data_IF_132644375216
#
_entry.id   IF_132644375216
#
_cell.length_a   1.000
_cell.length_b   1.000
_cell.length_c   1.000
_cell.angle_alpha   90.00
_cell.angle_beta   90.00
_cell.angle_gamma   90.00
#
_symmetry.space_group_name_H-M   'P 1'
#
loop_
_entity.id
_entity.type
_entity.pdbx_description
1 polymer ?
#
# COMPACT_ATOMS: atom_id res chain seq x y z
N UNK A 1 -21.88 17.25 45.36
CA UNK A 1 -20.48 17.62 44.84
C UNK A 1 -19.69 16.44 44.68
N UNK A 2 -20.17 15.30 45.39
CA UNK A 2 -19.29 14.00 44.93
C UNK A 2 -19.59 13.73 43.38
N UNK A 3 -20.49 13.67 42.86
CA UNK A 3 -21.49 13.12 41.85
C UNK A 3 -20.49 14.07 40.37
N UNK A 4 -20.40 15.06 40.46
CA UNK A 4 -20.20 15.69 39.44
C UNK A 4 -17.96 15.58 39.08
N UNK A 5 -18.20 15.27 39.97
CA UNK A 5 -16.00 14.60 39.64
C UNK A 5 -16.17 13.26 39.17
N UNK A 6 -17.14 12.35 39.53
CA UNK A 6 -16.98 11.24 39.05
C UNK A 6 -17.49 10.91 38.04
N UNK A 7 -18.38 11.40 37.42
CA UNK A 7 -19.17 11.91 36.08
C UNK A 7 -17.95 12.97 34.67
N UNK A 8 -17.31 13.17 35.57
CA UNK A 8 -15.83 14.15 34.75
C UNK A 8 -14.67 12.75 34.39
N UNK A 9 -14.66 11.99 35.45
CA UNK A 9 -13.38 10.86 34.92
C UNK A 9 -13.96 10.20 33.84
N UNK A 10 -15.24 9.72 34.26
CA UNK A 10 -16.09 8.51 32.92
C UNK A 10 -15.89 9.16 31.39
N UNK A 11 -16.09 10.39 31.70
CA UNK A 11 -16.30 11.27 30.28
C UNK A 11 -14.84 11.22 29.64
N UNK A 12 -13.97 11.77 30.51
CA UNK A 12 -12.49 11.47 30.28
C UNK A 12 -12.00 10.51 29.25
N UNK A 13 -12.77 9.27 29.85
CA UNK A 13 -11.51 7.85 29.56
C UNK A 13 -12.54 7.42 28.21
N UNK A 14 -13.87 7.65 28.66
CA UNK A 14 -14.41 7.42 26.94
C UNK A 14 -14.21 8.13 25.92
N UNK A 15 -14.03 9.13 26.03
CA UNK A 15 -13.13 10.07 25.21
C UNK A 15 -12.09 9.67 24.68
N UNK A 16 -10.91 9.50 25.75
CA UNK A 16 -10.05 8.53 25.00
C UNK A 16 -10.54 7.44 24.68
N UNK A 17 -10.68 6.26 24.74
CA UNK A 17 -10.87 5.08 24.34
C UNK A 17 -11.74 5.90 23.07
N UNK A 18 -12.45 6.14 22.50
CA UNK A 18 -12.86 6.69 21.44
C UNK A 18 -12.02 6.98 20.55
N UNK A 19 -10.95 8.07 20.82
CA UNK A 19 -9.54 8.41 19.94
C UNK A 19 -8.94 7.51 19.59
N UNK A 20 -8.26 6.84 20.53
CA UNK A 20 -7.93 5.45 20.41
C UNK A 20 -8.51 4.23 19.57
N UNK A 21 -9.99 3.91 19.51
CA UNK A 21 -10.13 3.10 18.99
C UNK A 21 -10.68 3.78 17.09
N UNK A 22 -10.31 4.90 17.42
CA UNK A 22 -10.46 5.43 16.01
C UNK A 22 -9.35 5.63 15.08
N UNK A 23 -8.08 5.37 15.94
CA UNK A 23 -6.77 6.10 15.40
C UNK A 23 -6.31 3.82 14.96
N UNK A 24 -6.60 3.39 15.93
CA UNK A 24 -6.13 2.04 15.45
C UNK A 24 -7.12 1.32 14.60
N UNK A 25 -8.61 1.92 13.96
CA UNK A 25 -9.49 1.34 13.03
C UNK A 25 -8.21 1.83 11.71
N UNK A 26 -7.81 3.24 11.70
CA UNK A 26 -7.51 4.02 10.85
C UNK A 26 -6.38 2.85 10.28
N UNK A 27 -5.41 2.59 11.03
CA UNK A 27 -4.20 1.91 11.22
C UNK A 27 -4.32 0.60 10.41
N UNK A 28 -5.41 -0.02 10.98
CA UNK A 28 -6.80 -1.39 10.35
C UNK A 28 -6.60 -1.37 9.26
N UNK A 29 -7.07 -0.11 8.39
CA UNK A 29 -7.29 0.28 7.44
C UNK A 29 -6.57 0.60 6.18
N UNK A 30 -5.14 1.65 6.77
CA UNK A 30 -3.72 1.18 6.09
C UNK A 30 -3.18 0.17 5.56
N UNK A 31 -3.11 -0.39 6.83
CA UNK A 31 -2.20 -1.74 6.59
C UNK A 31 -3.09 -2.67 5.78
N UNK A 32 -4.56 -3.19 6.01
CA UNK A 32 -5.43 -3.36 4.59
C UNK A 32 -4.90 -3.33 3.16
N UNK A 33 -4.86 -2.11 3.24
CA UNK A 33 -4.96 -1.26 1.98
C UNK A 33 -4.03 -1.72 1.20
N UNK A 34 -2.19 -1.68 2.30
CA UNK A 34 -1.20 -1.24 1.76
C UNK A 34 -0.77 -2.82 1.28
N UNK A 35 -1.50 -3.55 2.20
CA UNK A 35 -1.32 -4.96 1.80
C UNK A 35 -1.03 -5.70 0.30
N UNK A 36 -2.37 -5.54 -0.43
CA UNK A 36 -1.92 -5.96 -1.72
C UNK A 36 -0.60 -5.36 -2.50
N UNK A 37 -0.43 -3.63 -2.37
CA UNK A 37 0.36 -2.96 -2.52
C UNK A 37 2.10 -3.49 -2.47
N UNK A 38 2.25 -3.98 -0.89
CA UNK A 38 3.59 -4.62 -1.07
C UNK A 38 3.36 -5.96 -1.27
N UNK A 39 2.47 -6.74 -1.43
CA UNK A 39 2.05 -8.07 -2.45
C UNK A 39 2.99 -7.85 -4.11
N UNK A 40 2.35 -6.47 -5.10
CA UNK A 40 3.05 -6.27 -5.66
C UNK A 40 4.38 -5.99 -5.88
N UNK A 41 4.74 -5.26 -4.98
CA UNK A 41 5.98 -5.09 -5.33
C UNK A 41 7.22 -6.13 -5.31
N UNK A 42 6.55 -6.72 -3.73
CA UNK A 42 7.23 -8.20 -3.65
C UNK A 42 7.34 -9.13 -5.25
N UNK A 43 6.26 -9.27 -5.82
CA UNK A 43 6.28 -9.85 -7.06
C UNK A 43 6.84 -9.68 -8.31
N UNK A 44 7.19 -8.24 -8.42
CA UNK A 44 7.49 -7.38 -9.48
C UNK A 44 9.39 -7.38 -9.22
N UNK A 45 9.85 -7.65 -8.01
CA UNK A 45 11.28 -8.11 -7.46
C UNK A 45 11.69 -9.50 -7.46
N UNK A 46 10.51 -10.53 -8.02
CA UNK A 46 10.35 -11.83 -7.55
C UNK A 46 11.00 -12.38 -8.69
N UNK A 47 12.07 -12.87 -9.28
CA UNK A 47 13.07 -12.98 -10.74
C UNK A 47 12.44 -14.57 -10.94
N UNK A 48 11.30 -15.19 -10.40
CA UNK A 48 10.77 -16.36 -9.96
C UNK A 48 9.27 -16.17 -11.12
N UNK A 49 9.42 -16.63 -12.16
CA UNK A 49 8.26 -16.64 -12.84
C UNK A 49 7.44 -17.70 -12.70
N UNK A 50 6.74 -17.72 -10.99
CA UNK A 50 6.43 -18.66 -10.40
C UNK A 50 4.93 -17.95 -9.54
N UNK A 51 3.74 -18.18 -10.28
CA UNK A 51 2.61 -18.15 -9.08
C UNK A 51 2.35 -18.62 -7.66
N UNK A 52 2.85 -20.48 -7.91
CA UNK A 52 2.90 -21.31 -6.76
C UNK A 52 4.65 -21.13 -5.84
N UNK A 53 4.18 -20.90 -4.72
CA UNK A 53 5.07 -20.85 -3.42
C UNK A 53 5.62 -19.11 -3.61
N UNK A 54 5.10 -18.19 -4.18
CA UNK A 54 5.51 -16.64 -4.38
C UNK A 54 5.66 -16.37 -2.80
N UNK A 55 6.72 -15.82 -1.82
CA UNK A 55 6.37 -15.07 -0.67
C UNK A 55 6.76 -13.78 -0.46
N UNK A 56 6.30 -13.14 0.62
CA UNK A 56 6.17 -11.78 0.34
C UNK A 56 7.51 -11.08 0.58
N UNK A 57 8.53 -11.48 1.07
CA UNK A 57 9.95 -11.25 0.76
C UNK A 57 10.58 -12.26 -0.17
N UNK A 58 10.86 -11.93 -1.18
CA UNK A 58 10.97 -13.36 -2.06
C UNK A 58 12.56 -13.52 -1.79
N UNK A 59 13.43 -14.67 -1.47
CA UNK A 59 14.65 -14.98 -1.31
C UNK A 59 15.79 -14.34 -2.11
N UNK A 60 15.58 -14.18 -3.41
CA UNK A 60 16.58 -13.50 -4.31
C UNK A 60 16.26 -12.26 -4.98
N UNK A 61 15.55 -11.56 -4.11
CA UNK A 61 14.66 -10.16 -4.59
C UNK A 61 15.92 -9.78 -6.14
N UNK A 62 15.64 -8.89 -6.85
CA UNK A 62 16.25 -8.67 -8.17
C UNK A 62 15.81 -7.74 -8.86
N UNK A 63 16.24 -6.86 -9.23
CA UNK A 63 15.56 -5.98 -10.56
C UNK A 63 15.43 -6.37 -11.88
N UNK A 64 15.62 -7.51 -12.31
CA UNK A 64 16.07 -8.30 -13.74
C UNK A 64 14.32 -7.78 -14.45
N UNK A 65 13.41 -8.15 -13.61
CA UNK A 65 12.47 -7.99 -14.45
C UNK A 65 12.11 -6.78 -14.95
N UNK A 66 12.34 -5.24 -14.16
CA UNK A 66 12.49 -4.33 -14.84
C UNK A 66 13.23 -4.27 -16.21
N UNK A 67 14.44 -4.49 -15.58
CA UNK A 67 15.39 -4.54 -16.94
C UNK A 67 15.10 -5.11 -18.49
N UNK A 68 14.01 -6.71 -17.75
CA UNK A 68 13.62 -6.82 -19.25
C UNK A 68 12.25 -6.48 -19.65
N UNK A 69 11.78 -5.77 -18.91
CA UNK A 69 10.21 -5.08 -19.28
C UNK A 69 10.67 -3.67 -20.19
N UNK A 70 11.91 -2.87 -19.43
CA UNK A 70 12.50 -1.91 -20.09
C UNK A 70 13.35 -1.79 -21.60
N UNK A 71 14.01 -3.21 -21.07
CA UNK A 71 14.57 -3.62 -22.66
C UNK A 71 14.37 -4.31 -23.88
N UNK A 72 13.15 -4.77 -23.56
CA UNK A 72 12.39 -5.59 -24.68
C UNK A 72 11.96 -5.14 -25.80
N UNK A 73 12.79 -5.60 -27.13
CA UNK A 73 12.74 -4.89 -28.11
C UNK A 73 10.94 -5.18 -28.97
N UNK A 74 10.54 -6.25 -28.35
CA UNK A 74 9.05 -6.91 -28.44
C UNK A 74 8.18 -6.27 -28.11
N UNK A 75 7.58 -5.62 -27.00
CA UNK A 75 7.11 -4.80 -26.05
C UNK A 75 7.57 -3.65 -25.48
N UNK A 76 7.68 -2.55 -26.69
CA UNK A 76 8.61 -1.13 -26.03
C UNK A 76 7.51 -0.30 -24.88
N UNK A 77 7.58 -1.49 -23.50
CA UNK A 77 6.85 -0.19 -22.52
C UNK A 77 7.24 0.83 -21.81
N UNK A 78 8.55 1.45 -22.50
CA UNK A 78 8.85 2.61 -22.10
C UNK A 78 8.06 3.74 -22.87
N UNK A 79 7.70 3.47 -24.36
CA UNK A 79 6.96 3.95 -25.11
C UNK A 79 5.47 3.99 -24.99
N UNK A 80 4.87 3.02 -24.01
CA UNK A 80 3.29 3.11 -23.81
C UNK A 80 3.47 3.80 -22.67
N UNK A 81 4.21 3.75 -21.88
CA UNK A 81 4.21 4.72 -20.05
C UNK A 81 4.02 5.86 -20.39
N UNK A 82 4.94 6.47 -21.55
CA UNK A 82 5.10 7.96 -22.12
C UNK A 82 4.02 8.48 -22.61
N UNK A 83 3.36 7.31 -23.26
CA UNK A 83 2.34 7.76 -24.19
C UNK A 83 0.82 8.13 -23.03
N UNK A 84 0.60 6.71 -22.20
CA UNK A 84 -0.07 7.12 -20.96
C UNK A 84 -0.16 8.10 -20.37
N UNK A 85 1.09 8.78 -20.03
CA UNK A 85 1.38 10.16 -18.61
C UNK A 85 1.10 10.71 -19.66
N UNK A 86 1.06 11.28 -20.94
CA UNK A 86 0.67 12.38 -22.09
C UNK A 86 -0.66 12.65 -21.81
N UNK A 87 -0.97 11.49 -22.33
CA UNK A 87 -2.58 11.61 -22.49
C UNK A 87 -3.99 12.01 -20.96
N UNK A 88 -3.00 11.18 -19.90
CA UNK A 88 -3.47 11.61 -18.58
C UNK A 88 -3.11 13.26 -18.64
N UNK A 89 -2.09 13.72 -18.22
CA UNK A 89 -1.92 14.98 -18.55
C UNK A 89 -2.60 16.06 -19.29
N UNK A 90 -3.01 15.86 -20.49
CA UNK A 90 -3.77 16.53 -21.33
C UNK A 90 -5.13 16.77 -20.78
N UNK A 91 -5.80 15.19 -20.43
CA UNK A 91 -7.05 14.85 -20.44
C UNK A 91 -7.52 15.16 -18.88
N UNK A 92 -6.60 15.95 -17.91
CA UNK A 92 -6.17 16.26 -16.52
C UNK A 92 -6.49 17.75 -16.47
N UNK A 93 -6.23 18.45 -17.33
CA UNK A 93 -6.12 20.20 -17.64
C UNK A 93 -7.58 20.07 -18.06
#
# INVERSE_FOLDING_TARGET
MAEQGHRSIKRFFANFLNRFWRHALIWVCIVFALFPVVWIISASLDPANSIAGQKLIPPNASFINFQRLFQSEQHPFGIWFLNTFKLCIVTAT
#
